data_IF_059650323904
#
_entry.id   IF_059650323904
#
_cell.length_a   1.000
_cell.length_b   1.000
_cell.length_c   1.000
_cell.angle_alpha   90.00
_cell.angle_beta   90.00
_cell.angle_gamma   90.00
#
_symmetry.space_group_name_H-M   'P 1'
#
loop_
_entity.id
_entity.type
_entity.pdbx_description
1 polymer ?
#
# COMPACT_ATOMS: atom_id res chain seq x y z
N UNK A 1 52.90 4.22 -14.44
CA UNK A 1 53.34 4.68 -13.11
C UNK A 1 54.22 5.94 -13.22
N UNK A 2 54.31 7.07 -12.86
CA UNK A 2 54.18 6.88 -11.33
C UNK A 2 53.22 8.19 -10.61
N UNK A 3 51.88 7.40 -9.70
CA UNK A 3 50.70 8.16 -8.72
C UNK A 3 50.74 7.80 -7.93
N UNK A 4 51.78 6.66 -7.11
CA UNK A 4 51.75 6.12 -6.22
C UNK A 4 52.13 6.86 -4.85
N UNK A 5 52.24 8.43 -4.74
CA UNK A 5 53.72 8.35 -3.96
C UNK A 5 52.74 9.95 -3.20
N UNK A 6 51.78 10.21 -3.67
CA UNK A 6 50.55 11.62 -3.10
C UNK A 6 49.61 11.01 -2.38
N UNK A 7 49.04 9.86 -2.24
CA UNK A 7 48.08 9.54 -1.30
C UNK A 7 48.17 9.52 0.16
N UNK A 8 49.65 9.25 0.71
CA UNK A 8 50.33 8.98 1.93
C UNK A 8 49.83 10.05 2.85
N UNK A 9 50.19 11.50 2.20
CA UNK A 9 49.95 12.78 2.88
C UNK A 9 48.84 13.22 3.08
N UNK A 10 47.25 12.76 2.95
CA UNK A 10 46.54 13.14 3.30
C UNK A 10 45.48 12.74 4.74
N UNK A 11 46.05 11.57 5.48
CA UNK A 11 45.37 10.74 6.66
C UNK A 11 46.37 11.17 8.11
N UNK A 12 47.11 12.19 7.83
CA UNK A 12 47.52 12.52 9.01
C UNK A 12 46.83 14.03 9.84
N UNK A 13 45.90 14.72 8.86
CA UNK A 13 45.38 16.43 8.80
C UNK A 13 44.31 16.29 9.88
N UNK A 14 43.41 14.89 9.72
CA UNK A 14 41.76 15.18 10.39
C UNK A 14 42.40 14.69 12.01
N UNK A 15 43.04 14.66 12.51
CA UNK A 15 43.06 14.55 13.92
C UNK A 15 44.42 15.44 14.72
N UNK A 16 44.21 17.08 14.36
CA UNK A 16 44.39 17.92 15.35
C UNK A 16 43.67 19.16 15.09
N UNK A 17 43.09 19.86 16.14
CA UNK A 17 42.80 20.80 16.55
C UNK A 17 43.37 21.56 16.84
N UNK A 18 43.01 23.00 15.57
CA UNK A 18 43.94 24.57 15.64
C UNK A 18 44.84 24.33 14.37
N UNK A 19 44.34 25.30 13.61
CA UNK A 19 45.35 25.96 12.55
C UNK A 19 46.15 25.39 11.72
N UNK A 20 45.74 25.70 10.32
CA UNK A 20 46.68 25.13 9.54
C UNK A 20 46.15 26.51 8.33
N UNK A 21 47.42 27.21 8.25
CA UNK A 21 47.27 28.20 7.10
C UNK A 21 48.26 27.37 5.52
N UNK A 22 47.07 27.34 4.36
CA UNK A 22 46.17 28.75 3.79
C UNK A 22 44.87 28.18 4.38
N UNK A 23 43.89 29.01 4.52
CA UNK A 23 42.47 28.90 4.99
C UNK A 23 42.05 27.69 4.97
N UNK A 24 42.44 26.69 5.62
CA UNK A 24 41.86 25.58 6.07
C UNK A 24 40.92 24.68 5.65
N UNK A 25 39.97 26.08 5.44
CA UNK A 25 38.32 25.81 5.58
C UNK A 25 37.82 26.27 4.13
N UNK A 26 38.71 26.53 3.19
CA UNK A 26 37.90 27.02 1.75
C UNK A 26 36.80 26.31 1.29
N UNK A 27 37.02 25.03 1.37
CA UNK A 27 36.15 24.31 0.60
C UNK A 27 34.74 23.63 1.96
N UNK A 28 34.86 24.17 3.18
CA UNK A 28 34.09 23.41 4.25
C UNK A 28 32.59 23.25 4.14
N UNK A 29 31.97 24.72 3.35
CA UNK A 29 30.55 24.93 3.00
C UNK A 29 29.83 23.61 1.90
N UNK A 30 31.22 24.02 0.60
CA UNK A 30 30.92 22.35 -0.48
C UNK A 30 31.33 21.10 0.37
N UNK A 31 31.78 21.10 1.16
CA UNK A 31 32.35 19.51 1.33
C UNK A 31 30.85 19.45 2.52
N UNK A 32 30.71 19.98 3.41
CA UNK A 32 29.32 19.82 4.26
C UNK A 32 28.17 19.37 3.36
N UNK A 33 27.52 20.01 2.32
CA UNK A 33 26.56 19.93 1.45
C UNK A 33 26.53 18.87 0.66
N UNK A 34 28.10 18.25 0.16
CA UNK A 34 28.33 16.97 -0.45
C UNK A 34 28.13 15.72 0.21
N UNK A 35 28.99 15.81 1.51
CA UNK A 35 28.64 15.15 2.50
C UNK A 35 26.87 14.09 2.81
N UNK A 36 26.22 15.93 3.22
CA UNK A 36 24.90 15.69 3.29
C UNK A 36 24.10 14.83 2.24
N UNK A 37 24.16 15.55 1.22
CA UNK A 37 23.32 14.38 -0.60
C UNK A 37 24.40 13.09 -0.61
N UNK A 38 25.54 12.80 -0.08
CA UNK A 38 25.69 11.40 -0.56
C UNK A 38 25.35 10.40 1.02
N UNK A 39 25.36 10.76 1.87
CA UNK A 39 24.13 10.16 3.11
C UNK A 39 23.09 9.95 3.00
N UNK A 40 22.24 11.57 2.17
CA UNK A 40 21.05 10.90 1.97
C UNK A 40 20.75 9.92 0.87
N UNK A 41 22.13 9.75 -0.08
CA UNK A 41 21.65 8.75 -1.18
C UNK A 41 22.08 6.98 -0.02
N UNK A 42 22.87 7.12 0.90
CA UNK A 42 23.07 6.09 1.53
C UNK A 42 22.32 5.50 2.65
N UNK A 43 21.06 6.47 2.89
CA UNK A 43 19.87 5.89 3.65
C UNK A 43 19.53 4.76 3.28
N UNK A 44 19.36 3.75 4.11
CA UNK A 44 18.83 2.04 4.05
C UNK A 44 17.41 2.60 3.36
N UNK A 45 17.15 1.36 2.03
CA UNK A 45 16.70 1.56 1.43
C UNK A 45 14.86 1.28 1.52
N UNK A 46 14.07 1.38 1.34
CA UNK A 46 12.83 1.71 1.57
C UNK A 46 12.42 0.26 1.19
N UNK A 47 11.81 -0.53 2.37
CA UNK A 47 10.74 -2.05 2.00
C UNK A 47 9.48 -1.85 1.60
N UNK A 48 8.76 -2.47 0.68
CA UNK A 48 7.53 -2.41 0.86
C UNK A 48 6.49 -3.14 1.11
N UNK A 49 5.61 -2.13 2.20
CA UNK A 49 4.91 -3.14 3.55
C UNK A 49 4.13 -4.11 2.81
N UNK A 50 3.67 -5.10 4.10
CA UNK A 50 3.02 -5.97 3.53
C UNK A 50 1.59 -6.32 3.90
N UNK A 51 1.03 -5.27 4.42
CA UNK A 51 -0.08 -5.05 4.99
C UNK A 51 -1.25 -6.11 5.20
N UNK A 52 -0.34 -6.83 6.44
CA UNK A 52 -1.43 -7.91 7.20
C UNK A 52 -2.69 -7.79 7.67
N UNK A 53 -2.72 -6.73 7.77
CA UNK A 53 -4.49 -6.16 8.17
C UNK A 53 -5.38 -6.50 6.91
N UNK A 54 -5.02 -6.14 5.95
CA UNK A 54 -5.80 -6.29 4.47
C UNK A 54 -6.10 -7.74 4.22
N UNK A 55 -4.91 -8.64 4.31
CA UNK A 55 -5.02 -10.14 4.29
C UNK A 55 -5.61 -11.11 5.35
N UNK A 56 -5.44 -10.64 6.33
CA UNK A 56 -6.59 -10.89 7.26
C UNK A 56 -8.30 -10.70 7.51
N UNK A 57 -8.56 -9.53 7.25
CA UNK A 57 -9.84 -8.93 6.63
C UNK A 57 -10.68 -9.63 5.51
N UNK A 58 -9.57 -9.92 4.68
CA UNK A 58 -9.56 -10.57 3.11
C UNK A 58 -10.40 -12.29 3.90
N UNK A 59 -9.50 -12.92 4.19
CA UNK A 59 -9.62 -14.07 5.20
C UNK A 59 -10.93 -14.04 5.39
N UNK A 60 -11.23 -13.21 6.89
CA UNK A 60 -12.69 -13.30 7.29
C UNK A 60 -13.46 -12.76 6.22
N UNK A 61 -13.76 -11.86 5.57
CA UNK A 61 -14.60 -12.01 4.56
C UNK A 61 -14.91 -13.52 3.88
N UNK A 62 -14.01 -13.56 3.23
CA UNK A 62 -14.15 -15.01 2.50
C UNK A 62 -14.76 -15.98 3.45
N UNK A 63 -14.33 -16.15 4.48
CA UNK A 63 -14.85 -17.72 5.44
C UNK A 63 -16.19 -17.03 6.00
N UNK A 64 -16.84 -15.87 6.19
CA UNK A 64 -18.36 -15.47 5.98
C UNK A 64 -18.67 -15.79 4.98
N UNK A 65 -18.27 -15.49 3.75
CA UNK A 65 -18.72 -15.90 2.47
C UNK A 65 -19.51 -17.38 2.20
N UNK A 66 -18.32 -18.07 2.62
CA UNK A 66 -18.21 -19.54 2.69
C UNK A 66 -19.60 -19.71 3.41
N UNK A 67 -19.58 -19.56 5.01
CA UNK A 67 -20.85 -19.90 6.22
C UNK A 67 -22.12 -19.85 5.68
N UNK A 68 -22.01 -18.20 4.79
CA UNK A 68 -23.47 -18.42 3.96
C UNK A 68 -23.89 -19.23 2.47
N UNK A 69 -22.91 -19.73 2.27
CA UNK A 69 -23.25 -20.47 1.05
C UNK A 69 -23.85 -21.64 1.09
N UNK A 70 -24.03 -22.52 0.05
CA UNK A 70 -25.02 -23.72 0.08
C UNK A 70 -24.19 -24.96 0.21
N UNK A 71 -25.11 -25.89 1.08
CA UNK A 71 -24.36 -26.63 1.92
C UNK A 71 -24.08 -27.60 0.76
N UNK A 72 -24.41 -27.89 -0.73
CA UNK A 72 -23.92 -28.85 -1.83
C UNK A 72 -22.84 -28.25 -2.72
N UNK A 73 -22.67 -26.81 -2.49
CA UNK A 73 -21.64 -26.01 -3.09
C UNK A 73 -20.05 -26.42 -2.00
N UNK A 74 -20.38 -26.39 -0.71
CA UNK A 74 -19.24 -26.32 0.41
C UNK A 74 -19.07 -27.47 0.17
N UNK A 75 -19.52 -28.67 -0.18
CA UNK A 75 -19.28 -30.29 -0.09
C UNK A 75 -18.18 -30.65 -1.40
N UNK A 76 -17.79 -29.81 -2.12
CA UNK A 76 -17.05 -29.64 -3.10
C UNK A 76 -15.46 -29.77 -2.83
N UNK A 77 -15.30 -28.83 -1.58
CA UNK A 77 -14.17 -28.76 -1.05
C UNK A 77 -13.98 -29.56 0.07
N UNK A 78 -14.95 -30.45 0.50
CA UNK A 78 -14.55 -31.65 1.22
C UNK A 78 -13.76 -33.00 0.93
N UNK A 79 -12.82 -33.12 1.94
CA UNK A 79 -11.78 -34.07 1.49
C UNK A 79 -9.87 -33.56 1.52
N UNK A 80 -9.22 -34.41 1.24
CA UNK A 80 -7.49 -33.51 1.21
C UNK A 80 -7.60 -32.88 -0.13
N UNK A 81 -6.78 -31.65 0.41
CA UNK A 81 -6.81 -30.57 -0.56
C UNK A 81 -6.51 -30.74 -2.01
N UNK A 82 -5.28 -31.81 -1.71
CA UNK A 82 -4.88 -32.02 -3.21
C UNK A 82 -5.77 -33.38 -4.13
N UNK A 83 -6.65 -33.57 -3.62
CA UNK A 83 -7.76 -34.68 -4.48
C UNK A 83 -8.98 -33.74 -4.66
N UNK A 84 -8.69 -32.13 -4.63
CA UNK A 84 -10.10 -30.89 -4.61
C UNK A 84 -9.32 -29.89 -5.66
N UNK A 85 -8.24 -29.83 -6.23
CA UNK A 85 -7.65 -29.09 -7.40
C UNK A 85 -8.62 -29.30 -8.60
N UNK A 86 -8.95 -28.22 -8.67
CA UNK A 86 -9.81 -27.31 -9.73
C UNK A 86 -10.14 -28.66 -11.54
N UNK A 87 -8.86 -28.74 -11.32
CA UNK A 87 -8.87 -29.93 -12.63
C UNK A 87 -9.60 -31.26 -12.43
N UNK A 88 -9.41 -31.91 -10.92
CA UNK A 88 -10.06 -32.76 -10.56
C UNK A 88 -12.10 -32.62 -10.41
N UNK A 89 -12.40 -31.27 -9.71
CA UNK A 89 -13.70 -30.96 -9.64
C UNK A 89 -13.95 -30.49 -10.95
N UNK A 90 -13.52 -29.37 -11.71
CA UNK A 90 -13.95 -29.51 -12.78
C UNK A 90 -14.75 -30.60 -13.81
N UNK A 91 -14.63 -31.37 -13.90
CA UNK A 91 -15.73 -32.16 -14.70
C UNK A 91 -17.09 -32.90 -14.42
N UNK A 92 -16.79 -32.60 -13.08
CA UNK A 92 -18.29 -32.56 -12.15
C UNK A 92 -19.17 -31.53 -12.39
N UNK A 93 -18.73 -30.10 -12.97
CA UNK A 93 -19.48 -28.99 -12.92
C UNK A 93 -19.82 -28.96 -14.41
N UNK A 94 -21.50 -28.79 -14.61
CA UNK A 94 -22.39 -28.84 -15.32
C UNK A 94 -22.28 -27.07 -16.16
N UNK A 95 -22.33 -26.49 -14.99
CA UNK A 95 -22.83 -24.90 -15.05
C UNK A 95 -21.47 -23.99 -16.17
N UNK A 96 -21.81 -23.89 -17.22
CA UNK A 96 -20.68 -23.01 -17.99
C UNK A 96 -20.22 -21.91 -17.78
N UNK A 97 -20.93 -21.00 -16.65
CA UNK A 97 -20.04 -19.81 -16.23
C UNK A 97 -19.45 -19.69 -15.07
N UNK A 98 -19.95 -21.02 -14.13
CA UNK A 98 -18.74 -21.43 -13.28
C UNK A 98 -17.31 -21.95 -13.41
N UNK A 99 -17.88 -22.46 -14.77
CA UNK A 99 -16.52 -23.14 -15.57
C UNK A 99 -15.52 -21.48 -16.07
N UNK A 100 -16.04 -21.00 -16.25
CA UNK A 100 -14.94 -19.66 -16.91
C UNK A 100 -14.81 -18.67 -15.58
N UNK A 101 -15.63 -18.88 -14.80
CA UNK A 101 -15.62 -17.70 -13.28
C UNK A 101 -14.52 -18.65 -12.37
N UNK A 102 -15.01 -19.49 -11.71
CA UNK A 102 -14.66 -20.44 -10.47
C UNK A 102 -12.82 -20.16 -10.67
N UNK A 103 -12.32 -21.22 -12.17
CA UNK A 103 -10.98 -21.23 -12.11
C UNK A 103 -9.77 -21.04 -11.59
N UNK A 104 -9.79 -19.24 -11.68
CA UNK A 104 -8.81 -18.38 -10.77
C UNK A 104 -9.45 -18.61 -9.30
N UNK A 105 -10.48 -18.35 -8.62
CA UNK A 105 -10.59 -18.04 -7.69
C UNK A 105 -10.87 -19.66 -6.59
N UNK A 106 -10.37 -20.86 -7.46
CA UNK A 106 -11.09 -21.95 -6.80
C UNK A 106 -10.08 -21.98 -5.68
N UNK A 107 -8.31 -22.15 -5.81
CA UNK A 107 -7.24 -22.54 -5.07
C UNK A 107 -7.65 -21.68 -3.89
N UNK A 108 -7.97 -20.22 -3.98
CA UNK A 108 -8.06 -19.63 -2.79
C UNK A 108 -9.54 -19.99 -1.59
N UNK A 109 -10.95 -19.81 -3.07
CA UNK A 109 -11.68 -20.95 -1.68
C UNK A 109 -11.29 -22.25 -1.03
N UNK A 110 -10.65 -22.99 -1.86
CA UNK A 110 -10.37 -24.50 -1.50
C UNK A 110 -9.25 -24.44 -0.04
N UNK A 111 -8.33 -23.07 -0.28
CA UNK A 111 -7.62 -23.11 1.11
C UNK A 111 -8.28 -22.25 2.49
N UNK A 112 -9.55 -21.50 1.84
CA UNK A 112 -10.12 -20.77 2.40
C UNK A 112 -10.99 -21.95 3.65
N UNK A 113 -11.47 -22.67 2.91
CA UNK A 113 -12.61 -24.11 3.55
C UNK A 113 -11.74 -24.80 4.02
N UNK A 114 -10.42 -25.58 4.05
CA UNK A 114 -9.54 -26.25 4.98
C UNK A 114 -9.29 -25.14 6.26
N UNK A 115 -8.99 -23.83 5.93
CA UNK A 115 -8.48 -22.98 7.06
C UNK A 115 -9.90 -22.96 7.95
N UNK A 116 -10.89 -22.91 7.57
CA UNK A 116 -12.48 -22.77 8.37
C UNK A 116 -12.55 -24.46 9.09
N UNK A 117 -11.77 -25.35 8.62
CA UNK A 117 -12.05 -26.68 9.50
C UNK A 117 -11.32 -26.39 10.68
N UNK A 118 -10.04 -25.43 10.91
CA UNK A 118 -9.42 -25.45 11.68
C UNK A 118 -9.88 -24.19 12.85
N UNK A 119 -9.04 -23.62 13.91
CA UNK A 119 -9.14 -24.96 14.92
C UNK A 119 -10.57 -25.80 15.18
N UNK A 120 -10.74 -27.15 15.65
CA UNK A 120 -11.75 -27.65 16.00
C UNK A 120 -12.03 -27.87 17.36
N UNK A 121 -13.49 -28.11 17.69
CA UNK A 121 -13.68 -28.45 19.02
C UNK A 121 -14.76 -26.68 19.06
N UNK A 122 -14.66 -26.05 20.70
CA UNK A 122 -15.36 -24.83 20.94
C UNK A 122 -15.14 -23.79 20.24
N UNK A 123 -13.83 -23.56 19.67
CA UNK A 123 -12.99 -22.34 19.41
C UNK A 123 -13.10 -22.77 17.13
N UNK A 124 -13.86 -23.57 17.11
CA UNK A 124 -14.48 -23.84 15.27
C UNK A 124 -15.07 -22.62 14.82
N UNK A 125 -14.59 -22.23 13.89
CA UNK A 125 -15.44 -21.45 12.97
C UNK A 125 -17.06 -21.63 12.90
N UNK A 126 -17.50 -22.43 13.10
CA UNK A 126 -19.34 -23.28 12.27
C UNK A 126 -19.50 -23.27 13.81
N UNK A 127 -18.82 -23.09 15.14
CA UNK A 127 -19.77 -22.77 15.98
C UNK A 127 -19.70 -21.12 16.42
N UNK A 128 -18.75 -20.51 16.35
CA UNK A 128 -18.82 -19.13 16.41
C UNK A 128 -19.67 -18.52 15.33
N UNK A 129 -19.83 -18.99 13.84
CA UNK A 129 -20.66 -18.80 13.08
C UNK A 129 -21.70 -19.43 12.37
N UNK A 130 -22.83 -19.62 13.24
CA UNK A 130 -23.55 -20.43 12.74
C UNK A 130 -24.25 -19.80 11.36
N UNK A 131 -24.20 -21.13 10.43
CA UNK A 131 -25.31 -20.79 9.15
C UNK A 131 -26.77 -19.86 9.18
N UNK A 132 -27.12 -19.06 8.85
CA UNK A 132 -28.32 -18.22 9.28
C UNK A 132 -29.52 -19.53 8.74
N UNK A 133 -30.45 -19.89 9.56
CA UNK A 133 -31.51 -20.93 9.74
C UNK A 133 -32.15 -20.53 8.37
N UNK A 134 -33.20 -19.01 8.72
CA UNK A 134 -33.92 -18.66 7.62
C UNK A 134 -33.11 -18.99 6.15
N UNK A 135 -34.13 -19.79 5.09
CA UNK A 135 -33.27 -19.68 3.69
C UNK A 135 -32.96 -18.40 3.11
N UNK A 136 -34.42 -17.31 2.83
CA UNK A 136 -34.21 -16.53 2.53
C UNK A 136 -33.43 -15.13 3.28
N UNK A 137 -32.95 -15.48 4.26
CA UNK A 137 -32.21 -14.46 4.94
C UNK A 137 -30.88 -14.59 4.80
N UNK A 138 -30.50 -16.13 4.61
CA UNK A 138 -29.33 -16.90 3.67
C UNK A 138 -28.96 -16.43 2.91
N UNK A 139 -30.25 -16.83 2.03
CA UNK A 139 -30.20 -16.48 0.12
C UNK A 139 -29.36 -14.87 0.25
N UNK A 140 -30.46 -13.79 1.21
CA UNK A 140 -29.84 -12.12 1.02
C UNK A 140 -28.20 -12.31 1.04
N UNK A 141 -28.04 -12.59 2.34
CA UNK A 141 -26.46 -12.40 3.19
C UNK A 141 -25.76 -12.80 2.10
N UNK A 142 -26.22 -13.61 1.26
CA UNK A 142 -24.73 -14.46 0.21
C UNK A 142 -24.74 -14.08 -0.83
N UNK A 143 -25.85 -13.11 -1.77
CA UNK A 143 -25.68 -11.92 -2.76
C UNK A 143 -24.61 -10.98 -2.16
N UNK A 144 -25.14 -10.28 -1.14
CA UNK A 144 -24.10 -9.18 -0.23
C UNK A 144 -22.87 -9.92 -0.37
N UNK A 145 -22.75 -10.83 1.00
CA UNK A 145 -21.33 -11.35 1.04
C UNK A 145 -20.21 -11.57 -0.48
N UNK A 146 -20.94 -12.32 -1.62
CA UNK A 146 -20.61 -12.45 -2.84
C UNK A 146 -20.21 -10.87 -2.99
N UNK A 147 -20.62 -10.07 -3.44
CA UNK A 147 -20.35 -8.91 -3.94
C UNK A 147 -19.16 -8.34 -3.18
N UNK A 148 -19.28 -8.24 -1.53
CA UNK A 148 -18.17 -7.64 -1.00
C UNK A 148 -16.83 -8.73 -1.23
N UNK A 149 -17.24 -10.29 -1.17
CA UNK A 149 -15.97 -10.85 -1.25
C UNK A 149 -15.44 -10.52 -2.61
N UNK A 150 -15.86 -10.17 -3.22
CA UNK A 150 -15.33 -9.90 -5.27
C UNK A 150 -14.39 -8.54 -5.17
N UNK A 151 -14.85 -7.57 -4.55
CA UNK A 151 -14.46 -6.67 -4.38
C UNK A 151 -13.13 -6.43 -3.18
N UNK A 152 -13.31 -7.20 -1.92
CA UNK A 152 -11.95 -7.16 -1.23
C UNK A 152 -11.28 -8.36 -1.87
N UNK A 153 -11.11 -9.28 -2.97
CA UNK A 153 -10.14 -9.78 -3.79
C UNK A 153 -9.57 -8.84 -4.42
N UNK A 154 -10.71 -8.22 -5.39
CA UNK A 154 -9.60 -7.06 -6.24
C UNK A 154 -9.11 -6.20 -5.81
N UNK A 155 -9.27 -5.84 -4.24
CA UNK A 155 -8.38 -4.74 -3.34
C UNK A 155 -7.08 -5.59 -2.84
N UNK A 156 -7.40 -6.85 -2.84
CA UNK A 156 -5.97 -7.21 -2.34
C UNK A 156 -5.19 -8.18 -3.21
N UNK A 157 -5.69 -8.23 -4.79
CA UNK A 157 -5.01 -7.99 -5.67
C UNK A 157 -3.97 -6.50 -6.39
N UNK A 158 -5.01 -5.62 -6.15
CA UNK A 158 -4.08 -4.30 -6.43
C UNK A 158 -2.98 -4.27 -5.40
N UNK A 159 -3.07 -4.57 -4.08
CA UNK A 159 -2.16 -4.46 -3.06
C UNK A 159 -1.19 -5.41 -3.38
N UNK A 160 -1.34 -6.48 -4.06
CA UNK A 160 -0.06 -7.21 -4.78
C UNK A 160 0.60 -7.06 -5.50
N UNK A 161 -0.54 -6.11 -6.58
CA UNK A 161 0.36 -5.66 -7.89
C UNK A 161 1.18 -4.05 -7.47
N UNK A 162 0.76 -3.83 -6.52
CA UNK A 162 1.49 -2.76 -6.26
C UNK A 162 2.49 -2.50 -5.59
N UNK A 163 3.02 -4.01 -4.78
CA UNK A 163 3.94 -4.41 -4.36
C UNK A 163 4.95 -4.54 -5.32
N UNK A 164 4.63 -5.63 -6.05
CA UNK A 164 5.77 -6.46 -7.22
C UNK A 164 6.12 -4.60 -7.67
N UNK A 165 5.30 -3.70 -8.44
CA UNK A 165 5.50 -2.55 -9.19
C UNK A 165 6.52 -1.49 -7.89
N UNK A 166 6.49 -1.58 -6.85
CA UNK A 166 6.70 -0.85 -6.03
C UNK A 166 8.77 -1.50 -6.27
N UNK A 167 8.75 -2.78 -5.96
CA UNK A 167 10.05 -3.58 -5.97
C UNK A 167 10.52 -3.68 -7.07
N UNK A 168 9.71 -3.58 -8.54
CA UNK A 168 10.28 -3.94 -9.69
C UNK A 168 11.16 -2.77 -10.75
N UNK A 169 10.12 -1.66 -9.99
CA UNK A 169 10.12 -0.42 -11.00
C UNK A 169 10.74 0.94 -9.67
N UNK A 170 10.19 1.04 -8.91
CA UNK A 170 10.34 2.08 -7.58
C UNK A 170 11.58 2.23 -6.94
N UNK A 171 11.77 0.72 -6.33
CA UNK A 171 13.13 0.37 -5.60
C UNK A 171 14.43 0.08 -6.55
N UNK A 172 13.74 -0.60 -7.63
CA UNK A 172 14.89 -0.87 -8.68
C UNK A 172 15.28 0.09 -9.47
N UNK A 173 14.63 1.46 -9.54
CA UNK A 173 14.67 2.52 -10.05
C UNK A 173 15.45 3.47 -9.08
N UNK A 174 15.33 3.22 -8.24
CA UNK A 174 16.18 4.42 -7.44
C UNK A 174 17.59 3.88 -7.14
N UNK A 175 17.35 2.54 -6.99
CA UNK A 175 19.22 1.35 -6.95
C UNK A 175 19.69 2.13 -8.03
N UNK A 176 19.26 1.96 -9.37
CA UNK A 176 19.90 2.19 -10.74
C UNK A 176 20.31 3.35 -10.61
N UNK A 177 19.55 4.61 -10.40
CA UNK A 177 19.99 5.57 -10.45
C UNK A 177 21.38 6.00 -9.24
N UNK A 178 20.75 5.54 -7.66
CA UNK A 178 21.92 5.91 -7.15
C UNK A 178 23.47 5.10 -6.94
N UNK A 179 23.59 4.27 -7.84
CA UNK A 179 24.42 3.25 -8.31
C UNK A 179 25.27 3.73 -9.21
N UNK A 180 24.67 4.02 -10.30
CA UNK A 180 25.31 4.51 -11.39
C UNK A 180 25.95 6.11 -11.66
N UNK A 181 25.33 6.67 -10.39
CA UNK A 181 25.54 8.20 -9.95
C UNK A 181 27.22 8.54 -9.70
N UNK A 182 28.02 7.42 -9.47
CA UNK A 182 29.47 7.50 -8.82
C UNK A 182 29.67 7.61 -7.46
N UNK A 183 28.27 8.21 -6.87
CA UNK A 183 28.83 8.55 -5.74
C UNK A 183 29.17 7.31 -4.63
N UNK A 184 29.04 6.40 -4.73
CA UNK A 184 30.12 4.93 -4.46
C UNK A 184 31.20 4.52 -4.95
N UNK A 185 32.19 5.12 -5.61
CA UNK A 185 33.50 4.52 -6.62
C UNK A 185 34.12 5.75 -6.30
N UNK A 186 35.43 5.11 -6.02
CA UNK A 186 36.93 5.36 -5.48
C UNK A 186 37.06 6.77 -5.12
N UNK A 187 37.40 7.74 -5.03
CA UNK A 187 37.49 9.15 -4.41
C UNK A 187 36.39 9.62 -3.30
N UNK A 188 35.48 9.43 -3.63
CA UNK A 188 34.18 9.46 -2.91
C UNK A 188 34.23 8.66 -1.71
N UNK A 189 34.73 7.37 -1.76
CA UNK A 189 34.57 6.51 -0.53
C UNK A 189 35.40 7.03 0.49
N UNK A 190 36.65 7.80 0.38
CA UNK A 190 37.50 8.57 1.41
C UNK A 190 36.68 9.67 1.82
N UNK A 191 36.14 10.52 0.57
CA UNK A 191 35.48 11.95 1.63
C UNK A 191 34.49 11.26 2.21
N UNK A 192 33.38 9.87 1.91
CA UNK A 192 32.15 9.31 2.67
C UNK A 192 33.10 8.88 3.62
N UNK A 193 34.25 8.44 3.96
CA UNK A 193 34.66 8.59 5.45
C UNK A 193 34.97 9.65 6.27
N UNK A 194 34.74 10.65 5.75
CA UNK A 194 35.39 11.62 6.29
C UNK A 194 34.04 12.40 6.07
N UNK A 195 32.81 12.38 5.78
CA UNK A 195 31.69 12.50 6.08
C UNK A 195 30.99 12.45 7.76
N UNK A 196 30.45 13.10 8.32
CA UNK A 196 29.66 13.29 9.66
C UNK A 196 28.69 11.84 9.13
N UNK A 197 28.01 11.51 10.26
CA UNK A 197 26.70 11.02 10.44
C UNK A 197 25.47 11.39 9.68
N UNK A 198 24.40 11.60 9.81
CA UNK A 198 23.31 12.72 9.52
C UNK A 198 22.67 13.01 10.68
N UNK A 199 22.48 14.26 11.39
CA UNK A 199 22.08 14.10 12.75
C UNK A 199 20.77 13.62 13.22
N UNK A 200 19.71 13.06 11.87
CA UNK A 200 18.64 12.77 12.20
C UNK A 200 18.11 12.18 10.99
N UNK A 201 17.63 11.21 10.91
CA UNK A 201 16.93 10.49 8.94
C UNK A 201 15.73 11.42 9.05
N UNK A 202 15.61 11.81 7.69
CA UNK A 202 14.97 12.86 7.45
C UNK A 202 13.43 12.19 6.76
N UNK A 203 12.54 12.70 7.40
CA UNK A 203 11.36 12.32 7.23
C UNK A 203 10.77 11.94 6.16
N UNK A 204 11.26 13.21 4.90
CA UNK A 204 10.90 12.84 3.20
C UNK A 204 12.57 13.01 2.87
N UNK A 205 13.01 11.63 1.96
CA UNK A 205 14.22 11.62 1.79
C UNK A 205 14.15 12.44 0.14
N UNK A 206 13.27 12.29 -0.47
CA UNK A 206 13.06 13.31 -1.66
C UNK A 206 13.18 14.94 -1.29
N UNK A 207 12.87 15.07 -0.61
CA UNK A 207 12.64 16.70 -0.36
C UNK A 207 13.52 16.94 0.32
N UNK A 208 14.50 16.22 1.40
CA UNK A 208 15.83 16.50 1.82
C UNK A 208 17.04 16.42 0.54
N UNK A 209 16.36 15.41 -0.12
CA UNK A 209 17.44 15.47 -1.40
C UNK A 209 17.39 16.64 -2.43
N UNK A 210 16.48 17.03 -2.37
CA UNK A 210 15.70 18.28 -3.68
C UNK A 210 16.66 19.62 -2.55
N UNK A 211 16.23 20.05 -1.40
CA UNK A 211 17.10 21.04 -0.42
C UNK A 211 18.28 20.93 -0.42
N UNK A 212 19.26 19.82 -0.52
CA UNK A 212 20.52 19.58 -0.38
C UNK A 212 21.22 19.65 -2.01
N UNK A 213 20.45 19.42 -2.94
CA UNK A 213 20.25 20.40 -4.41
C UNK A 213 20.73 21.34 -4.70
N UNK A 214 19.36 21.74 -4.09
CA UNK A 214 19.28 23.07 -4.35
C UNK A 214 20.51 24.16 -3.36
N UNK A 215 20.88 23.71 -2.48
CA UNK A 215 22.17 24.41 -1.79
C UNK A 215 23.41 24.07 -2.36
N UNK A 216 23.45 22.93 -3.23
CA UNK A 216 24.74 22.69 -4.31
C UNK A 216 24.70 23.62 -5.50
N UNK A 217 23.46 24.16 -5.96
CA UNK A 217 23.13 25.70 -7.10
C UNK A 217 23.45 26.33 -6.54
N UNK A 218 22.90 26.74 -5.10
CA UNK A 218 23.23 27.93 -5.18
C UNK A 218 24.67 28.47 -4.57
N UNK A 219 25.87 27.32 -4.53
CA UNK A 219 27.30 27.49 -4.35
C UNK A 219 27.56 27.81 -5.81
N UNK A 220 27.22 26.82 -6.47
CA UNK A 220 27.48 27.38 -8.10
C UNK A 220 27.26 28.57 -9.06
N UNK A 221 25.70 29.32 -8.27
CA UNK A 221 25.21 30.77 -8.48
C UNK A 221 25.94 31.65 -8.30
N UNK A 222 26.88 31.56 -6.86
CA UNK A 222 27.64 32.49 -6.57
C UNK A 222 29.02 32.21 -7.15
N UNK A 223 29.26 31.49 -7.59
CA UNK A 223 30.99 31.31 -8.37
C UNK A 223 30.60 32.15 -9.91
N UNK A 224 29.56 31.58 -10.35
CA UNK A 224 28.94 31.85 -11.87
C UNK A 224 28.50 33.46 -12.38
N UNK A 225 28.22 34.22 -10.86
CA UNK A 225 28.39 35.87 -10.57
C UNK A 225 29.98 36.65 -11.67
N UNK A 226 30.47 35.61 -11.60
CA UNK A 226 32.66 35.73 -11.90
C UNK A 226 32.48 35.30 -13.29
N UNK A 227 31.80 34.71 -14.23
CA UNK A 227 32.07 34.51 -15.66
C UNK A 227 32.08 32.96 -15.56
N UNK A 228 32.33 31.99 -14.56
CA UNK A 228 32.76 30.87 -14.74
C UNK A 228 31.64 30.20 -13.60
N UNK A 229 31.40 28.58 -13.71
CA UNK A 229 30.77 28.05 -13.12
C UNK A 229 31.33 26.72 -12.76
N UNK A 230 31.57 26.61 -11.35
CA UNK A 230 32.61 25.64 -10.82
C UNK A 230 31.98 25.12 -9.26
N UNK A 231 32.43 23.92 -8.76
CA UNK A 231 32.13 24.15 -7.49
C UNK A 231 33.14 23.72 -6.71
N UNK A 232 33.56 24.49 -5.42
CA UNK A 232 34.81 24.49 -4.93
C UNK A 232 35.70 25.96 -5.13
N UNK A 233 37.11 25.61 -4.67
CA UNK A 233 38.10 26.77 -4.40
C UNK A 233 38.61 26.63 -5.68
N UNK A 234 38.37 28.06 -6.32
CA UNK A 234 39.55 28.13 -7.15
C UNK A 234 39.87 29.59 -7.29
N UNK A 235 41.36 30.15 -7.38
CA UNK A 235 41.84 31.30 -7.48
C UNK A 235 41.67 31.99 -8.94
N UNK A 236 41.39 31.04 -10.36
CA UNK A 236 41.77 31.79 -11.55
C UNK A 236 40.50 31.41 -12.32
N UNK A 237 39.46 30.29 -11.94
CA UNK A 237 38.16 30.10 -12.67
C UNK A 237 38.11 28.92 -13.74
N UNK A 238 39.76 28.36 -13.70
CA UNK A 238 39.49 27.02 -14.73
C UNK A 238 39.70 25.94 -14.06
N UNK A 239 39.75 25.36 -12.91
CA UNK A 239 40.11 24.23 -12.05
C UNK A 239 40.68 23.53 -12.57
N UNK A 240 42.39 24.40 -13.52
CA UNK A 240 43.26 23.41 -13.99
C UNK A 240 44.05 23.09 -13.22
N UNK A 241 44.38 24.15 -11.91
CA UNK A 241 45.81 23.75 -11.55
C UNK A 241 46.12 22.83 -10.38
N UNK A 242 47.53 22.27 -9.94
CA UNK A 242 47.29 21.17 -9.39
C UNK A 242 47.12 21.75 -7.80
N UNK A 243 46.57 23.40 -7.43
CA UNK A 243 46.22 23.80 -6.20
C UNK A 243 45.03 24.03 -6.30
N UNK A 244 44.30 23.94 -7.39
CA UNK A 244 42.85 24.36 -7.32
C UNK A 244 41.88 22.58 -6.70
N UNK A 245 41.05 22.96 -5.66
CA UNK A 245 40.43 21.99 -5.24
C UNK A 245 38.65 22.32 -5.65
N UNK A 246 38.64 21.76 -7.14
CA UNK A 246 37.06 22.38 -7.22
C UNK A 246 36.41 21.74 -8.81
N UNK A 247 35.86 21.59 -9.05
CA UNK A 247 34.86 20.79 -10.29
C UNK A 247 34.05 21.77 -11.42
N UNK A 248 34.44 22.02 -12.32
CA UNK A 248 34.20 23.19 -13.27
C UNK A 248 32.76 22.43 -13.82
N UNK A 249 31.68 23.27 -14.12
CA UNK A 249 30.62 22.92 -14.64
C UNK A 249 29.98 23.97 -16.06
N UNK A 250 30.72 24.67 -16.36
CA UNK A 250 30.31 25.64 -17.68
C UNK A 250 29.73 25.51 -18.68
N UNK A 251 30.45 24.10 -19.49
CA UNK A 251 29.71 23.31 -20.38
C UNK A 251 27.96 23.17 -20.18
N UNK A 252 27.71 23.35 -18.87
CA UNK A 252 26.27 22.96 -18.55
C UNK A 252 25.35 23.85 -18.68
N UNK A 253 25.97 25.22 -18.60
CA UNK A 253 25.28 26.59 -18.38
C UNK A 253 25.15 27.28 -20.14
N UNK A 254 25.88 26.78 -20.96
CA UNK A 254 26.10 26.95 -22.39
C UNK A 254 24.52 27.73 -22.80
N UNK A 255 23.63 28.03 -23.63
CA UNK A 255 22.25 28.52 -24.51
C UNK A 255 21.41 27.14 -24.69
N UNK A 256 22.32 26.21 -24.92
CA UNK A 256 22.13 24.63 -25.13
C UNK A 256 21.43 23.34 -24.06
N UNK A 257 21.64 23.94 -23.26
CA UNK A 257 21.65 23.35 -21.70
C UNK A 257 20.97 23.84 -20.39
N UNK A 258 20.58 23.33 -19.95
CA UNK A 258 19.21 23.84 -18.91
C UNK A 258 19.84 24.19 -17.23
N UNK A 259 21.18 24.78 -17.42
CA UNK A 259 22.00 24.52 -16.55
C UNK A 259 21.91 23.49 -15.13
N UNK A 260 22.20 24.01 -14.08
CA UNK A 260 22.62 22.70 -13.15
C UNK A 260 21.62 21.39 -13.42
N UNK A 261 20.16 21.64 -14.19
CA UNK A 261 19.44 20.12 -14.46
C UNK A 261 19.69 19.23 -15.73
N UNK A 262 21.17 20.01 -16.34
CA UNK A 262 21.37 19.35 -17.23
C UNK A 262 22.85 18.65 -16.96
N UNK A 263 23.25 18.95 -15.88
CA UNK A 263 24.55 17.93 -15.03
C UNK A 263 23.91 16.44 -14.96
N UNK A 264 24.97 15.57 -15.30
CA UNK A 264 24.42 13.90 -15.38
C UNK A 264 23.84 13.51 -14.15
N UNK A 265 25.08 14.30 -12.87
CA UNK A 265 24.86 13.59 -11.25
C UNK A 265 23.21 13.96 -11.13
N UNK A 266 23.05 15.59 -11.75
CA UNK A 266 21.41 16.11 -11.22
C UNK A 266 20.27 15.31 -12.06
N UNK A 267 20.76 15.14 -12.81
CA UNK A 267 20.14 14.77 -13.42
C UNK A 267 19.39 13.15 -13.25
N UNK A 268 20.15 11.97 -12.73
CA UNK A 268 19.98 10.49 -12.05
C UNK A 268 19.03 11.16 -10.63
N UNK A 269 19.84 12.10 -9.50
CA UNK A 269 19.12 12.70 -8.76
C UNK A 269 17.61 12.91 -8.77
N UNK A 270 17.65 13.49 -9.61
CA UNK A 270 16.20 13.83 -9.82
C UNK A 270 15.36 12.60 -10.21
N UNK A 271 15.73 11.47 -10.75
CA UNK A 271 15.32 10.41 -11.87
C UNK A 271 14.65 9.82 -10.39
N UNK A 272 16.10 9.23 -9.33
CA UNK A 272 15.88 9.11 -7.98
C UNK A 272 14.67 9.65 -7.01
N UNK A 273 14.55 10.47 -6.96
CA UNK A 273 14.03 11.36 -6.46
C UNK A 273 12.35 11.44 -6.93
N UNK A 274 12.03 11.02 -8.00
CA UNK A 274 11.08 10.84 -8.94
C UNK A 274 10.49 9.29 -8.50
N UNK A 275 11.46 8.19 -8.53
CA UNK A 275 10.86 6.79 -8.38
C UNK A 275 11.13 6.84 -6.13
N UNK A 276 11.09 7.48 -5.90
CA UNK A 276 11.23 7.59 -4.59
C UNK A 276 9.90 8.03 -3.90
N UNK A 277 8.96 9.28 -4.76
CA UNK A 277 7.86 9.63 -4.85
C UNK A 277 6.97 8.64 -5.12
N UNK A 278 6.94 8.11 -6.45
CA UNK A 278 5.65 6.96 -6.66
C UNK A 278 6.19 6.22 -5.90
N UNK A 279 6.86 5.61 -4.89
CA UNK A 279 7.07 4.38 -3.98
C UNK A 279 6.18 4.81 -2.76
N UNK A 280 6.18 6.13 -2.70
CA UNK A 280 5.36 6.98 -1.33
C UNK A 280 3.98 6.80 -2.23
N UNK A 281 4.09 7.05 -2.78
CA UNK A 281 2.44 7.46 -3.68
C UNK A 281 1.95 6.03 -3.48
N UNK A 282 2.18 4.97 -4.14
CA UNK A 282 1.79 3.29 -3.71
C UNK A 282 2.00 2.84 -2.60
N UNK A 283 2.49 2.99 -1.62
CA UNK A 283 2.63 3.00 -0.39
C UNK A 283 1.06 3.66 0.56
N UNK A 284 0.75 4.45 -0.03
CA UNK A 284 -0.47 5.40 0.12
C UNK A 284 -2.08 4.88 -0.25
N UNK A 285 -1.67 4.66 -1.50
CA UNK A 285 -2.82 3.47 -2.25
C UNK A 285 -3.14 2.00 -1.64
N UNK A 286 -1.54 1.56 -1.35
CA UNK A 286 -2.20 0.28 -0.82
C UNK A 286 -2.63 0.42 0.89
N UNK A 287 -2.63 1.73 1.35
CA UNK A 287 -3.21 1.60 2.73
C UNK A 287 -4.35 2.43 2.88
N UNK A 288 -5.11 3.06 1.64
CA UNK A 288 -6.11 3.07 1.31
C UNK A 288 -7.13 1.69 0.90
N UNK A 289 -6.29 0.79 -0.13
CA UNK A 289 -6.59 -0.36 -0.36
C UNK A 289 -7.44 -1.26 0.83
N UNK A 290 -5.86 -1.45 1.55
CA UNK A 290 -6.42 -2.33 3.15
C UNK A 290 -7.48 -1.53 4.00
N UNK A 291 -7.67 -0.13 4.11
CA UNK A 291 -8.72 0.94 4.63
C UNK A 291 -10.14 -0.04 4.11
N UNK A 292 -10.00 -0.40 2.67
CA UNK A 292 -11.38 -0.99 1.95
C UNK A 292 -11.81 -1.67 2.09
N UNK A 293 -10.74 -2.79 1.78
CA UNK A 293 -10.95 -4.62 2.97
C UNK A 293 -11.17 -4.47 3.95
N UNK A 294 -10.61 -3.26 5.07
CA UNK A 294 -11.22 -3.21 6.54
C UNK A 294 -12.68 -3.02 6.76
N UNK A 295 -12.67 -1.80 5.71
CA UNK A 295 -14.13 -1.47 5.43
C UNK A 295 -15.40 -3.03 5.16
N UNK A 296 -14.95 -3.53 4.01
CA UNK A 296 -15.44 -4.26 3.72
C UNK A 296 -15.92 -5.79 4.49
N UNK A 297 -14.81 -5.77 5.79
CA UNK A 297 -15.01 -6.67 6.77
C UNK A 297 -16.51 -6.41 7.40
N UNK A 298 -16.26 -5.17 7.85
CA UNK A 298 -17.50 -4.66 8.98
C UNK A 298 -18.32 -5.12 8.05
N UNK A 299 -18.59 -4.45 6.78
CA UNK A 299 -19.70 -4.70 5.86
C UNK A 299 -20.70 -6.17 6.11
N UNK A 300 -18.95 -7.03 5.60
CA UNK A 300 -19.54 -8.52 5.29
C UNK A 300 -20.07 -9.07 6.88
N UNK A 301 -19.82 -8.72 8.31
CA UNK A 301 -19.97 -9.34 9.61
C UNK A 301 -21.25 -8.21 9.77
N UNK A 302 -22.00 -7.20 9.36
CA UNK A 302 -23.03 -6.73 9.67
C UNK A 302 -24.28 -7.26 8.69
N UNK A 303 -23.96 -7.63 7.79
CA UNK A 303 -24.37 -8.38 6.58
C UNK A 303 -24.76 -10.08 6.76
N UNK A 304 -24.01 -10.52 7.24
CA UNK A 304 -24.02 -11.77 8.09
C UNK A 304 -24.64 -11.85 9.35
N UNK A 305 -24.93 -11.04 10.13
CA UNK A 305 -25.35 -10.77 11.33
C UNK A 305 -26.75 -10.06 11.03
N UNK A 306 -26.91 -9.53 10.31
CA UNK A 306 -28.76 -9.23 10.35
C UNK A 306 -29.36 -10.38 9.54
N UNK A 307 -29.12 -11.70 8.62
CA UNK A 307 -29.37 -12.81 8.51
C UNK A 307 -29.55 -13.67 9.88
N UNK A 308 -28.99 -13.30 10.58
CA UNK A 308 -28.56 -14.08 12.02
C UNK A 308 -29.65 -13.62 12.98
N UNK A 309 -29.87 -12.23 12.89
CA UNK A 309 -31.03 -11.76 13.86
C UNK A 309 -32.08 -11.45 13.68
N UNK A 310 -32.38 -11.41 12.23
CA UNK A 310 -33.81 -11.35 11.43
C UNK A 310 -34.82 -12.58 12.53
N UNK A 311 -34.43 -13.61 12.71
CA UNK A 311 -35.18 -14.56 13.49
C UNK A 311 -35.76 -14.15 14.88
N UNK A 312 -34.56 -13.72 16.05
CA UNK A 312 -35.21 -13.20 17.50
C UNK A 312 -36.27 -12.04 16.91
N UNK A 313 -36.05 -11.54 16.24
CA UNK A 313 -37.48 -10.30 15.95
C UNK A 313 -38.87 -10.64 15.59
N UNK A 314 -38.58 -11.81 14.45
CA UNK A 314 -39.81 -12.38 14.12
C UNK A 314 -40.09 -13.22 14.86
N UNK A 315 -39.42 -13.96 15.48
CA UNK A 315 -39.90 -15.14 16.69
C UNK A 315 -40.77 -14.03 18.11
N UNK A 316 -40.21 -12.84 18.37
CA UNK A 316 -40.68 -12.19 19.37
C UNK A 316 -41.78 -11.56 18.88
N UNK A 317 -41.98 -11.19 17.78
CA UNK A 317 -43.27 -10.31 17.12
C UNK A 317 -44.19 -11.78 16.75
N UNK A 318 -43.67 -12.79 16.78
CA UNK A 318 -44.89 -13.56 16.49
C UNK A 318 -45.14 -14.35 17.68
N UNK A 319 -44.40 -14.20 18.78
CA UNK A 319 -44.14 -14.73 20.14
C UNK A 319 -45.25 -13.76 21.14
N UNK A 320 -44.89 -12.82 20.72
CA UNK A 320 -46.10 -11.80 21.15
C UNK A 320 -47.30 -12.01 20.52
N UNK A 321 -47.85 -12.67 19.15
CA UNK A 321 -49.20 -13.12 18.58
C UNK A 321 -49.29 -14.56 19.24
N UNK A 322 -48.28 -15.00 20.52
CA UNK A 322 -48.74 -16.48 20.71
C UNK A 322 -49.48 -16.07 22.21
N UNK A 323 -50.05 -15.23 22.77
CA UNK A 323 -50.15 -15.47 24.22
C UNK A 323 -51.47 -14.15 23.89
N UNK A 324 -52.76 -14.55 23.17
CA UNK A 324 -53.88 -13.97 22.92
C UNK A 324 -54.20 -13.82 21.94
N UNK A 325 -55.13 -14.91 21.51
CA UNK A 325 -56.92 -14.83 20.61
C UNK A 325 -57.13 -13.62 20.85
N UNK A 326 -57.44 -12.07 20.38
CA UNK A 326 -58.12 -11.60 19.68
C UNK A 326 -58.85 -12.19 18.71
N UNK A 327 -60.01 -12.96 19.25
CA UNK A 327 -61.24 -13.36 18.15
C UNK A 327 -61.61 -12.09 17.80
N UNK A 328 -60.69 -12.16 16.15
CA UNK A 328 -61.43 -10.89 15.06
C UNK A 328 -62.85 -11.94 14.69
N UNK A 329 -63.84 -11.45 15.48
CA UNK A 329 -65.32 -11.67 15.51
C UNK A 329 -65.50 -10.35 16.09
N UNK A 330 -65.54 -9.52 15.30
CA UNK A 330 -66.60 -8.41 14.95
C UNK A 330 -67.02 -9.14 13.21
N UNK A 331 -67.98 -9.87 14.11
CA UNK A 331 -69.00 -10.39 12.36
C UNK A 331 -69.73 -8.45 12.29
N UNK A 332 -69.47 -7.84 11.32
CA UNK A 332 -69.96 -6.92 10.93
C UNK A 332 -71.55 -7.08 10.73
N UNK A 333 -72.61 -6.78 11.67
CA UNK A 333 -73.88 -7.19 11.69
C UNK A 333 -74.76 -7.07 10.24
N UNK A 334 -74.09 -6.31 9.24
CA UNK A 334 -74.76 -5.37 8.22
C UNK A 334 -74.19 -6.27 6.88
N UNK A 335 -74.86 -6.53 5.81
CA UNK A 335 -74.71 -7.32 4.50
C UNK A 335 -74.04 -5.88 3.34
N UNK A 336 -72.98 -6.78 2.92
CA UNK A 336 -72.16 -5.32 1.62
C UNK A 336 -72.79 -4.58 0.95
N UNK A 337 -74.00 -5.11 1.13
CA UNK A 337 -74.67 -3.53 0.40
C UNK A 337 -76.02 -3.88 0.92
N UNK A 338 -76.43 -2.62 1.28
CA UNK A 338 -78.08 -2.16 1.73
C UNK A 338 -78.76 -0.90 1.12
N UNK A 339 -80.34 -1.87 1.10
CA UNK A 339 -81.09 -1.02 -0.17
C UNK A 339 -81.78 0.12 0.37
N UNK A 340 -82.02 0.38 1.94
CA UNK A 340 -82.09 1.59 2.41
C UNK A 340 -81.57 1.52 4.20
N UNK A 341 -81.21 3.34 4.52
CA UNK A 341 -80.34 3.32 5.21
C UNK A 341 -80.77 2.53 6.94
N UNK A 342 -82.19 2.13 7.11
CA UNK A 342 -82.45 1.27 8.19
C UNK A 342 -82.17 -0.14 8.31
N UNK A 343 -81.76 -0.94 7.17
CA UNK A 343 -81.52 -2.09 7.23
C UNK A 343 -80.03 -1.93 8.09
N UNK A 344 -79.52 -0.81 7.95
CA UNK A 344 -77.59 -0.80 8.53
C UNK A 344 -77.52 0.18 9.83
N UNK A 345 -78.20 0.41 10.74
CA UNK A 345 -78.05 1.89 11.55
C UNK A 345 -76.39 2.17 11.50
N UNK A 346 -76.07 3.67 11.43
CA UNK A 346 -74.38 4.02 11.18
C UNK A 346 -73.70 3.57 12.23
N UNK A 347 -74.45 2.88 13.55
CA UNK A 347 -73.49 2.18 14.96
C UNK A 347 -73.36 0.63 14.65
N UNK A 348 -73.93 0.59 13.58
CA UNK A 348 -72.81 -1.04 12.90
C UNK A 348 -72.14 -0.76 12.04
N UNK A 349 -71.90 0.04 11.03
CA UNK A 349 -70.64 0.17 9.72
C UNK A 349 -69.51 0.36 10.84
N UNK A 350 -68.36 -0.40 10.83
CA UNK A 350 -67.16 0.16 11.11
C UNK A 350 -66.60 1.25 10.46
#
# INVERSE_FOLDING_TARGET
MPYTAAIFSILAMLAVTEDVKGAANGNIKHFRSLCYLVRLAQSNMPTPSDRPDATSGLEDILKLNMTVAEKSWLQLFEGEPTTKDWNKVEPTITNTDAKKDWPTKWPKWLDTRHKMQQPKGPEAWEKKHPVPQDFFQQQQAREKLKRISAAAEAAAADITTLKEAQTNTDIKGLQDKLTVSGLTVGAMQQILAACPDLPAAPQNIADATDAAAQTIASLLAEDHKTGKVFLGKDTDGNCALATDNCVAYDAYYSAKHLGFESIPWVKALRQAQQHYRDYLDRENTKDLAAAKVAQMRVAAEAAYSAANIALPLQKQIAGQQGTGTQELTKKTKCKLKNSTAEECPRQHCD
#
